data_IF_517481679168
#
_entry.id   IF_517481679168
#
_cell.length_a   1.000
_cell.length_b   1.000
_cell.length_c   1.000
_cell.angle_alpha   90.00
_cell.angle_beta   90.00
_cell.angle_gamma   90.00
#
_symmetry.space_group_name_H-M   'P 1'
#
loop_
_entity.id
_entity.type
_entity.pdbx_description
1 polymer ?
#
# COMPACT_ATOMS: atom_id res chain seq x y z
N UNK A 1 5.24 5.93 11.42
CA UNK A 1 5.58 6.99 12.31
C UNK A 1 6.43 6.51 13.44
N UNK A 2 6.62 5.22 14.42
CA UNK A 2 7.61 5.69 15.19
C UNK A 2 9.21 5.14 15.05
N UNK A 3 8.78 4.47 13.78
CA UNK A 3 9.99 3.98 13.14
C UNK A 3 11.01 5.55 12.50
N UNK A 4 10.71 6.32 11.61
CA UNK A 4 11.03 7.05 11.59
C UNK A 4 10.73 8.75 12.23
N UNK A 5 10.76 8.61 13.48
CA UNK A 5 10.88 9.91 14.54
C UNK A 5 11.86 9.05 15.16
N UNK A 6 12.13 7.80 15.29
CA UNK A 6 13.61 6.70 16.10
C UNK A 6 14.84 7.26 14.95
N UNK A 7 14.59 7.43 13.55
CA UNK A 7 15.82 7.38 12.65
C UNK A 7 15.94 8.86 12.47
N UNK A 8 15.12 10.08 12.29
CA UNK A 8 15.04 11.17 12.41
C UNK A 8 15.93 11.44 13.60
N UNK A 9 15.67 10.86 15.25
CA UNK A 9 16.40 11.37 16.33
C UNK A 9 17.81 10.85 16.06
N UNK A 10 17.80 9.64 15.84
CA UNK A 10 19.03 8.86 15.89
C UNK A 10 20.45 9.61 14.95
N UNK A 11 19.97 10.06 14.06
CA UNK A 11 20.76 10.64 12.41
C UNK A 11 21.19 12.26 13.47
N UNK A 12 20.31 13.09 13.90
CA UNK A 12 20.96 14.40 14.70
C UNK A 12 21.48 13.92 15.84
N UNK A 13 21.33 13.05 16.58
CA UNK A 13 22.16 13.10 17.68
C UNK A 13 23.91 12.72 17.13
N UNK A 14 24.05 12.56 15.94
CA UNK A 14 25.55 12.13 15.68
C UNK A 14 26.12 13.67 15.26
N UNK A 15 25.11 14.59 15.06
CA UNK A 15 25.66 16.26 14.57
C UNK A 15 26.31 16.62 15.86
N UNK A 16 27.37 17.17 15.77
CA UNK A 16 27.67 17.87 17.06
C UNK A 16 27.76 19.71 16.77
N UNK A 17 27.50 20.31 17.70
CA UNK A 17 28.01 21.90 17.62
C UNK A 17 27.46 22.30 16.56
N UNK A 18 25.97 22.39 15.96
CA UNK A 18 25.48 23.25 14.81
C UNK A 18 24.67 24.16 15.24
N UNK A 19 24.22 25.35 14.44
CA UNK A 19 23.11 26.28 14.91
C UNK A 19 21.97 25.35 14.75
N UNK A 20 20.67 26.40 14.95
CA UNK A 20 19.26 25.69 15.04
C UNK A 20 18.94 26.02 13.57
N UNK A 21 19.72 26.98 12.74
CA UNK A 21 19.09 26.91 11.46
C UNK A 21 19.53 25.76 10.44
N UNK A 22 21.02 25.46 10.65
CA UNK A 22 21.94 24.12 10.19
C UNK A 22 20.79 23.10 10.89
N UNK A 23 20.53 23.13 12.16
CA UNK A 23 19.92 21.68 12.31
C UNK A 23 17.87 21.74 12.16
N UNK A 24 17.67 22.71 11.59
CA UNK A 24 16.28 22.63 10.79
C UNK A 24 16.48 22.33 9.55
N UNK A 25 17.62 22.27 8.47
CA UNK A 25 18.05 22.26 7.17
C UNK A 25 18.27 20.97 7.17
N UNK A 26 19.11 20.56 8.24
CA UNK A 26 19.41 18.60 8.14
C UNK A 26 18.28 18.01 8.64
N UNK A 27 17.39 18.52 9.11
CA UNK A 27 16.22 17.75 9.59
C UNK A 27 15.15 17.47 8.39
N UNK A 28 15.04 18.92 7.72
CA UNK A 28 14.27 18.63 6.22
C UNK A 28 15.19 17.54 5.93
N UNK A 29 16.00 17.43 5.66
CA UNK A 29 16.99 16.95 4.21
C UNK A 29 16.77 15.67 4.53
N UNK A 30 16.83 14.95 5.87
CA UNK A 30 16.55 14.07 6.39
C UNK A 30 15.10 13.56 6.52
N UNK A 31 13.79 14.03 6.46
CA UNK A 31 12.74 13.81 6.25
C UNK A 31 12.01 13.94 4.89
N UNK A 32 12.72 14.43 4.14
CA UNK A 32 12.71 14.01 2.09
C UNK A 32 13.42 12.68 1.68
N UNK A 33 14.93 12.39 2.97
CA UNK A 33 15.00 10.93 2.26
C UNK A 33 14.57 9.93 2.36
N UNK A 34 13.57 10.17 3.71
CA UNK A 34 12.81 9.07 4.37
C UNK A 34 11.68 8.83 3.25
N UNK A 35 11.41 10.12 2.22
CA UNK A 35 9.80 10.29 1.67
C UNK A 35 10.18 9.81 0.52
N UNK A 36 11.96 9.93 0.39
CA UNK A 36 12.12 9.60 -1.57
C UNK A 36 12.10 7.69 -1.57
N UNK A 37 12.88 7.60 -0.08
CA UNK A 37 13.22 5.95 0.36
C UNK A 37 11.80 4.71 0.54
N UNK A 38 10.93 5.81 0.84
CA UNK A 38 9.71 5.25 0.85
C UNK A 38 8.86 5.16 -0.08
N UNK A 39 8.82 6.11 -1.77
CA UNK A 39 8.86 6.46 -2.90
C UNK A 39 9.47 4.72 -3.62
N UNK A 40 10.96 4.60 -3.34
CA UNK A 40 11.87 3.63 -4.09
C UNK A 40 10.98 2.36 -3.68
N UNK A 41 11.20 2.25 -2.17
CA UNK A 41 10.53 1.51 -1.84
C UNK A 41 8.90 0.67 -2.46
N UNK A 42 8.86 1.65 -2.54
CA UNK A 42 7.11 1.26 -3.35
C UNK A 42 7.06 1.22 -4.52
N UNK A 43 7.82 1.21 -5.65
CA UNK A 43 8.25 0.81 -6.90
C UNK A 43 9.05 -0.58 -6.73
N UNK A 44 9.88 -0.80 -5.90
CA UNK A 44 10.38 -1.76 -5.44
C UNK A 44 9.43 -2.96 -5.12
N UNK A 45 8.56 -3.10 -4.62
CA UNK A 45 7.34 -3.39 -3.56
C UNK A 45 6.59 -3.79 -5.20
N UNK A 46 5.81 -2.93 -6.12
CA UNK A 46 5.44 -3.24 -7.11
C UNK A 46 6.13 -4.11 -7.97
N UNK A 47 7.31 -4.10 -8.20
CA UNK A 47 8.46 -4.46 -9.38
C UNK A 47 8.34 -5.76 -9.33
N UNK A 48 8.85 -6.56 -7.20
CA UNK A 48 8.62 -7.87 -6.90
C UNK A 48 7.30 -8.19 -6.94
N UNK A 49 6.30 -7.75 -6.72
CA UNK A 49 4.95 -8.28 -6.40
C UNK A 49 4.53 -8.88 -7.73
N UNK A 50 5.04 -8.47 -9.26
CA UNK A 50 4.59 -8.50 -10.28
C UNK A 50 4.52 -10.18 -10.78
N UNK A 51 6.24 -10.60 -10.25
CA UNK A 51 5.59 -11.69 -10.33
C UNK A 51 5.40 -12.89 -9.92
N UNK A 52 4.22 -12.66 -8.95
CA UNK A 52 3.38 -13.58 -8.59
C UNK A 52 2.03 -13.43 -8.49
N UNK A 53 1.95 -12.37 -9.52
CA UNK A 53 0.41 -12.07 -10.25
C UNK A 53 0.06 -12.95 -11.51
N UNK A 54 -0.93 -13.77 -11.41
CA UNK A 54 -0.96 -14.84 -12.39
C UNK A 54 -1.51 -13.82 -13.64
N UNK A 55 -1.27 -14.04 -15.07
CA UNK A 55 -2.12 -13.17 -15.88
C UNK A 55 -3.61 -13.77 -16.05
N UNK A 56 -3.88 -12.16 -16.68
CA UNK A 56 -5.97 -12.16 -16.61
C UNK A 56 -6.24 -12.22 -14.96
N UNK A 57 -5.80 -12.42 -13.76
CA UNK A 57 -6.07 -12.17 -12.40
C UNK A 57 -7.21 -11.44 -12.63
N UNK A 58 -8.33 -11.68 -11.47
CA UNK A 58 -9.10 -11.08 -10.90
C UNK A 58 -8.86 -10.88 -9.40
N UNK A 59 -8.51 -9.46 -8.71
CA UNK A 59 -7.40 -9.68 -7.85
C UNK A 59 -8.25 -8.75 -6.65
N UNK A 60 -8.65 -9.51 -5.74
CA UNK A 60 -9.38 -9.18 -4.09
C UNK A 60 -8.99 -8.04 -3.63
N UNK A 61 -8.66 -6.92 -3.17
CA UNK A 61 -7.77 -5.71 -2.46
C UNK A 61 -8.98 -5.51 -0.99
N UNK A 62 -8.69 -4.45 -0.28
CA UNK A 62 -9.04 -4.10 1.37
C UNK A 62 -8.35 -2.82 1.48
N UNK A 63 -9.03 -1.97 1.97
CA UNK A 63 -8.66 -0.55 2.43
C UNK A 63 -8.07 0.48 1.57
N UNK A 64 -7.24 1.30 1.66
CA UNK A 64 -5.91 1.83 0.70
C UNK A 64 -5.30 1.91 0.42
N UNK A 65 -4.22 1.48 -0.18
CA UNK A 65 -2.78 1.15 -0.45
C UNK A 65 -2.00 2.21 -1.50
N UNK A 66 -3.06 2.59 -2.34
CA UNK A 66 -2.04 3.45 -3.66
C UNK A 66 -1.00 4.62 -2.94
N UNK A 67 -1.07 5.60 -3.87
CA UNK A 67 -0.36 7.07 -3.51
C UNK A 67 -0.97 7.69 -2.73
N UNK A 68 -1.94 7.85 -2.34
CA UNK A 68 -2.78 8.34 -1.28
C UNK A 68 -2.38 8.12 0.36
N UNK A 69 -1.88 6.76 -0.03
CA UNK A 69 -1.12 5.89 1.45
C UNK A 69 0.70 6.21 1.58
N UNK A 70 1.20 6.43 0.64
CA UNK A 70 2.58 6.43 0.68
C UNK A 70 3.21 8.01 -0.27
N UNK A 71 4.71 7.18 0.00
CA UNK A 71 5.51 8.58 -0.48
C UNK A 71 5.67 8.23 -2.38
N UNK A 72 5.05 7.14 -2.56
CA UNK A 72 4.93 6.89 -4.30
C UNK A 72 4.13 6.20 -4.87
N UNK A 73 4.12 5.06 -5.96
CA UNK A 73 3.25 4.63 -6.24
C UNK A 73 1.91 3.49 -5.25
N UNK A 74 2.54 3.44 -3.86
CA UNK A 74 1.41 2.35 -3.16
C UNK A 74 2.83 1.27 -3.09
N UNK A 75 2.01 0.58 -2.01
CA UNK A 75 2.18 -1.19 -1.89
C UNK A 75 1.61 -2.45 -2.27
N UNK A 76 0.58 -2.38 -2.48
CA UNK A 76 -0.71 -3.44 -2.82
C UNK A 76 -1.05 -3.01 -4.05
N UNK A 77 -1.43 -1.87 -4.15
CA UNK A 77 -1.69 -1.03 -5.26
C UNK A 77 -0.91 -0.94 -6.07
N UNK A 78 0.76 -0.80 -6.13
CA UNK A 78 1.63 -0.88 -6.85
C UNK A 78 2.10 -2.02 -7.61
N UNK A 79 1.82 -3.16 -6.76
CA UNK A 79 1.59 -4.19 -7.48
C UNK A 79 0.43 -4.29 -8.54
N UNK A 80 -0.96 -4.51 -8.26
CA UNK A 80 -1.49 -4.03 -9.21
C UNK A 80 -1.69 -3.19 -10.19
N UNK A 81 -0.99 -1.91 -9.85
CA UNK A 81 -0.53 -0.95 -11.39
C UNK A 81 0.24 -1.52 -12.07
N UNK A 82 1.41 -2.01 -11.82
CA UNK A 82 2.22 -2.99 -12.49
C UNK A 82 1.78 -3.89 -12.96
N UNK A 83 0.98 -4.58 -12.77
CA UNK A 83 0.17 -6.06 -13.24
C UNK A 83 -0.67 -5.40 -14.32
N UNK A 84 -1.05 -4.15 -14.20
CA UNK A 84 -1.92 -3.23 -15.23
C UNK A 84 -1.31 -3.03 -16.70
N UNK A 85 -0.10 -2.63 -15.83
CA UNK A 85 0.95 -1.59 -17.27
C UNK A 85 1.73 -2.56 -17.86
N UNK A 86 1.99 -4.03 -17.04
CA UNK A 86 2.52 -4.53 -17.82
C UNK A 86 1.61 -5.29 -18.65
N UNK A 87 0.78 -5.57 -19.35
CA UNK A 87 -0.12 -6.27 -19.74
C UNK A 87 -1.05 -7.10 -19.56
N UNK A 88 -0.75 -7.26 -18.03
CA UNK A 88 -1.63 -8.75 -17.44
C UNK A 88 -2.92 -8.85 -17.40
N UNK A 89 -3.71 -7.87 -17.74
CA UNK A 89 -5.07 -7.82 -18.17
C UNK A 89 -5.81 -8.30 -16.63
N UNK A 90 -5.22 -7.65 -15.67
CA UNK A 90 -5.67 -7.66 -14.38
C UNK A 90 -7.02 -6.49 -14.36
N UNK A 91 -8.37 -7.70 -13.42
CA UNK A 91 -9.32 -6.96 -12.56
C UNK A 91 -8.97 -6.87 -11.46
N UNK A 92 -9.56 -5.68 -10.68
CA UNK A 92 -10.00 -5.73 -9.10
C UNK A 92 -11.36 -5.83 -9.00
N UNK A 93 -11.59 -6.51 -7.86
CA UNK A 93 -12.24 -6.27 -6.26
C UNK A 93 -11.91 -5.51 -5.73
N UNK A 94 -12.51 -4.10 -4.90
CA UNK A 94 -11.86 -3.56 -3.93
C UNK A 94 -13.44 -3.94 -3.24
N UNK A 95 -13.11 -3.97 -2.02
CA UNK A 95 -14.11 -3.79 -0.85
C UNK A 95 -14.37 -2.02 -0.24
N UNK A 96 -14.95 -2.13 -0.27
CA UNK A 96 -15.79 -0.67 0.59
C UNK A 96 -15.11 -0.47 2.03
N UNK A 97 -14.44 -0.87 2.74
CA UNK A 97 -13.62 -0.92 3.74
C UNK A 97 -14.33 -0.10 5.17
N UNK A 98 -15.17 -0.31 5.81
CA UNK A 98 -15.89 0.45 6.70
C UNK A 98 -15.02 0.03 7.94
N UNK A 99 -15.39 1.31 8.61
CA UNK A 99 -16.19 2.39 9.20
C UNK A 99 -15.66 3.34 7.86
N UNK A 100 -14.81 3.36 7.45
CA UNK A 100 -13.95 4.88 6.90
C UNK A 100 -14.47 4.88 5.59
N UNK A 101 -14.59 3.96 4.98
CA UNK A 101 -14.31 3.73 3.41
C UNK A 101 -13.37 3.80 2.37
N UNK A 102 -12.21 3.34 3.19
CA UNK A 102 -11.12 3.70 2.21
C UNK A 102 -11.31 3.09 0.78
N UNK A 103 -11.74 2.02 0.55
CA UNK A 103 -11.52 1.43 -0.63
C UNK A 103 -12.41 1.79 -1.38
N UNK A 104 -13.86 2.23 -1.15
CA UNK A 104 -14.75 3.33 -1.66
C UNK A 104 -14.46 4.38 -2.21
N UNK A 105 -13.55 4.97 -1.39
CA UNK A 105 -13.49 6.60 -1.51
C UNK A 105 -11.91 6.72 -2.02
N UNK A 106 -11.34 6.04 -1.72
CA UNK A 106 -9.52 6.18 -2.07
C UNK A 106 -9.42 5.46 -3.33
N UNK A 107 -9.61 4.09 -3.04
CA UNK A 107 -8.75 3.05 -4.15
C UNK A 107 -9.98 2.61 -4.68
N UNK A 108 -11.01 3.39 -5.01
CA UNK A 108 -11.60 2.90 -6.45
C UNK A 108 -11.43 3.78 -7.20
N UNK A 109 -11.48 5.16 -6.58
CA UNK A 109 -10.80 6.74 -7.38
C UNK A 109 -9.39 6.27 -8.37
N UNK A 110 -8.14 6.08 -7.29
CA UNK A 110 -7.01 5.56 -7.64
C UNK A 110 -6.67 4.51 -8.83
N UNK A 111 -7.98 3.79 -9.09
CA UNK A 111 -8.07 2.21 -9.81
C UNK A 111 -8.32 3.02 -11.47
N UNK A 112 -9.77 3.79 -11.53
CA UNK A 112 -10.07 4.83 -12.23
C UNK A 112 -9.84 5.63 -12.92
N UNK A 113 -8.64 6.20 -12.22
CA UNK A 113 -7.68 7.37 -12.64
C UNK A 113 -6.64 6.47 -13.54
N UNK A 114 -6.60 5.23 -13.14
CA UNK A 114 -5.38 4.67 -13.39
C UNK A 114 -5.87 3.60 -14.55
N UNK A 115 -7.35 3.57 -15.16
CA UNK A 115 -8.12 3.26 -15.74
C UNK A 115 -7.87 1.30 -16.00
N UNK A 116 -7.39 1.18 -14.55
CA UNK A 116 -7.59 -0.82 -14.02
C UNK A 116 -9.06 -1.00 -13.90
N UNK A 117 -9.33 -2.09 -14.41
CA UNK A 117 -10.86 -2.43 -13.90
C UNK A 117 -10.76 -2.42 -12.71
N UNK A 118 -12.32 -2.49 -12.01
CA UNK A 118 -12.50 -2.40 -10.25
C UNK A 118 -13.94 -2.53 -10.73
N UNK A 119 -14.46 -3.33 -9.77
CA UNK A 119 -15.47 -3.88 -9.51
C UNK A 119 -15.50 -3.22 -7.55
N UNK A 120 -16.19 -2.11 -7.20
CA UNK A 120 -16.49 -2.10 -5.92
C UNK A 120 -17.94 -2.86 -5.18
N UNK A 121 -17.57 -3.07 -4.17
CA UNK A 121 -18.41 -4.15 -3.06
C UNK A 121 -18.49 -4.51 -1.60
N UNK A 122 -19.52 -4.43 -1.49
CA UNK A 122 -19.15 -4.63 0.47
C UNK A 122 -18.61 -5.30 0.50
N UNK A 123 -17.89 -4.98 1.99
CA UNK A 123 -16.70 -5.98 2.63
C UNK A 123 -18.04 -6.97 3.00
N UNK A 124 -18.80 -7.38 3.13
CA UNK A 124 -19.64 -9.35 3.49
C UNK A 124 -20.12 -9.82 2.24
N UNK A 125 -19.26 -8.79 1.12
CA UNK A 125 -19.67 -10.14 -0.05
C UNK A 125 -18.53 -10.27 -0.73
N UNK A 126 -17.53 -10.31 0.04
CA UNK A 126 -15.95 -10.97 -0.23
C UNK A 126 -16.06 -12.28 -0.23
N UNK A 127 -16.51 -13.14 0.85
CA UNK A 127 -16.43 -14.59 0.92
C UNK A 127 -17.15 -15.39 -0.05
N UNK A 128 -18.06 -14.61 -0.62
CA UNK A 128 -19.34 -14.75 -1.48
C UNK A 128 -18.72 -15.37 -2.80
N UNK A 129 -17.43 -13.97 -2.82
CA UNK A 129 -16.88 -14.25 -4.40
C UNK A 129 -15.77 -15.17 -4.07
N UNK A 130 -15.27 -14.79 -3.12
CA UNK A 130 -14.33 -16.53 -3.40
C UNK A 130 -14.72 -17.40 -3.16
N UNK A 131 -15.43 -18.14 -2.76
CA UNK A 131 -16.33 -18.55 -2.57
C UNK A 131 -17.23 -19.40 -4.35
N UNK A 132 -17.17 -18.33 -4.75
CA UNK A 132 -17.75 -18.45 -6.32
C UNK A 132 -16.45 -18.79 -7.46
N UNK A 133 -15.15 -18.99 -6.52
CA UNK A 133 -13.62 -18.46 -7.65
C UNK A 133 -13.90 -17.80 -7.96
N UNK A 134 -14.42 -16.24 -7.81
CA UNK A 134 -14.15 -15.34 -8.97
C UNK A 134 -12.83 -13.93 -8.65
N UNK A 135 -12.46 -14.74 -7.39
CA UNK A 135 -10.84 -14.24 -7.02
C UNK A 135 -9.38 -14.98 -7.28
N UNK A 136 -8.95 -14.29 -8.00
CA UNK A 136 -7.48 -15.48 -8.07
C UNK A 136 -6.54 -15.11 -7.09
N UNK A 137 -6.78 -13.64 -6.62
CA UNK A 137 -5.66 -13.70 -5.70
C UNK A 137 -6.07 -12.46 -4.54
N UNK A 138 -6.04 -12.77 -3.44
CA UNK A 138 -5.49 -11.41 -2.30
C UNK A 138 -4.71 -11.00 -2.26
N UNK A 139 -4.46 -9.47 -2.22
CA UNK A 139 -3.44 -8.61 -2.16
C UNK A 139 -3.26 -7.82 -0.67
N UNK A 140 -3.05 -7.45 0.00
CA UNK A 140 -3.29 -6.56 0.90
C UNK A 140 -2.43 -5.74 1.01
N UNK A 141 -2.29 -4.67 1.77
CA UNK A 141 -1.36 -3.54 2.87
C UNK A 141 -1.10 -4.38 3.92
N UNK A 142 0.10 -3.32 4.59
CA UNK A 142 -0.19 -4.07 6.30
C UNK A 142 0.72 -2.34 7.43
N UNK A 143 -0.09 -2.41 8.47
CA UNK A 143 0.54 -1.55 9.36
C UNK A 143 1.30 -1.93 10.34
N UNK A 144 1.31 -2.80 10.41
CA UNK A 144 2.85 -4.02 11.11
C UNK A 144 2.59 -5.27 10.87
N UNK A 145 4.19 -5.60 10.51
CA UNK A 145 3.89 -6.93 10.75
C UNK A 145 4.78 -7.53 11.91
N UNK A 146 4.65 -8.56 12.43
CA UNK A 146 5.59 -8.81 13.59
C UNK A 146 7.15 -9.86 13.04
N UNK A 147 7.57 -10.20 14.01
CA UNK A 147 8.70 -11.20 13.28
C UNK A 147 8.36 -12.62 13.28
N UNK A 148 7.18 -12.92 13.31
CA UNK A 148 6.69 -14.27 13.55
C UNK A 148 5.97 -14.16 12.21
N UNK A 149 5.71 -13.18 11.47
CA UNK A 149 5.02 -12.83 10.23
C UNK A 149 3.40 -12.37 10.48
N UNK A 150 3.22 -12.46 12.02
CA UNK A 150 1.40 -11.84 11.97
C UNK A 150 1.42 -10.49 11.88
N UNK A 151 0.52 -9.94 10.90
CA UNK A 151 0.35 -9.09 10.41
C UNK A 151 -1.17 -8.16 10.95
N UNK A 152 -0.73 -7.12 11.29
CA UNK A 152 -1.93 -5.96 11.76
C UNK A 152 -1.99 -5.12 10.64
N UNK A 153 -2.78 -4.90 10.23
CA UNK A 153 -4.03 -4.31 9.31
C UNK A 153 -5.39 -3.72 9.58
N UNK A 154 -5.77 -3.03 8.36
CA UNK A 154 -7.19 -2.53 8.78
C UNK A 154 -8.46 -3.35 9.33
N UNK A 155 -8.97 -3.11 10.09
CA UNK A 155 -10.18 -4.17 10.67
C UNK A 155 -11.29 -5.01 8.77
N UNK A 156 -10.87 -5.99 8.86
CA UNK A 156 -11.80 -6.81 7.80
C UNK A 156 -10.51 -7.37 7.03
N UNK A 157 -9.40 -7.06 6.96
CA UNK A 157 -8.39 -8.13 6.69
C UNK A 157 -8.36 -9.37 7.25
N UNK A 158 -8.07 -9.65 8.02
CA UNK A 158 -8.54 -10.80 8.98
C UNK A 158 -9.29 -11.83 8.33
N UNK A 159 -11.01 -11.63 7.92
CA UNK A 159 -12.21 -11.71 7.03
C UNK A 159 -11.50 -12.54 6.11
N UNK A 160 -10.66 -11.88 5.35
CA UNK A 160 -10.01 -12.53 3.86
C UNK A 160 -9.02 -13.30 3.88
N UNK A 161 -8.09 -13.55 5.11
CA UNK A 161 -7.40 -14.31 5.21
C UNK A 161 -7.70 -15.66 5.31
#
# INVERSE_FOLDING_TARGET
MGWALKNIKDQLQKTADISVEDLKLQLLEIAKEIQEDDGQRCEDIGKHGLAVVPSGATILTHCNTGALATGGIGTAFGVIFNAHRNGNNVAVFATETRPVLQGARLTVWELMTAHIPVHLICDSAAASLVQQKKVDMVILGADRIAADGSVANKIGTYNLA
#
